data_IF_665626892358
#
_entry.id   IF_665626892358
#
_cell.length_a   1.000
_cell.length_b   1.000
_cell.length_c   1.000
_cell.angle_alpha   90.00
_cell.angle_beta   90.00
_cell.angle_gamma   90.00
#
_symmetry.space_group_name_H-M   'P 1'
#
loop_
_entity.id
_entity.type
_entity.pdbx_description
1 polymer ?
#
# COMPACT_ATOMS: atom_id res chain seq x y z
N UNK A 1 2.32 -25.11 -8.06
CA UNK A 1 0.92 -25.12 -8.02
C UNK A 1 -0.25 -25.07 -8.43
N UNK A 2 0.09 -25.65 -10.15
CA UNK A 2 -0.90 -26.37 -11.07
C UNK A 2 -1.76 -27.49 -11.06
N UNK A 3 -1.40 -27.86 -10.42
CA UNK A 3 -2.06 -29.64 -10.32
C UNK A 3 -3.57 -29.42 -9.75
N UNK A 4 -3.74 -28.49 -9.04
CA UNK A 4 -5.24 -28.21 -8.36
C UNK A 4 -6.06 -27.60 -9.28
N UNK A 5 -5.92 -26.89 -10.76
CA UNK A 5 -7.04 -26.32 -11.27
C UNK A 5 -7.28 -27.04 -12.08
N UNK A 6 -6.17 -27.76 -12.71
CA UNK A 6 -6.64 -29.02 -13.96
C UNK A 6 -7.97 -29.86 -13.52
N UNK A 7 -7.68 -30.32 -11.91
CA UNK A 7 -8.66 -31.14 -11.87
C UNK A 7 -9.88 -30.48 -11.27
N UNK A 8 -10.03 -29.37 -11.12
CA UNK A 8 -11.44 -28.24 -10.81
C UNK A 8 -11.84 -28.38 -12.13
N UNK A 9 -11.45 -28.10 -13.04
CA UNK A 9 -11.85 -27.76 -14.42
C UNK A 9 -12.44 -28.80 -14.97
N UNK A 10 -12.24 -29.80 -14.84
CA UNK A 10 -12.36 -31.44 -15.28
C UNK A 10 -13.84 -32.09 -14.49
N UNK A 11 -13.73 -31.65 -13.42
CA UNK A 11 -14.43 -31.98 -12.38
C UNK A 11 -15.81 -31.02 -12.30
N UNK A 12 -16.11 -30.03 -12.68
CA UNK A 12 -16.91 -28.75 -13.56
C UNK A 12 -17.76 -29.30 -14.37
N UNK A 13 -16.71 -29.69 -15.74
CA UNK A 13 -16.81 -30.21 -16.84
C UNK A 13 -17.65 -31.58 -16.46
N UNK A 14 -17.21 -32.74 -16.20
CA UNK A 14 -18.05 -34.05 -16.12
C UNK A 14 -19.53 -33.42 -15.35
N UNK A 15 -19.55 -33.08 -13.93
CA UNK A 15 -20.63 -32.61 -13.53
C UNK A 15 -21.98 -32.02 -14.61
N UNK A 16 -21.09 -30.73 -14.91
CA UNK A 16 -22.07 -30.34 -16.03
C UNK A 16 -22.63 -31.16 -17.03
N UNK A 17 -21.78 -31.76 -17.54
CA UNK A 17 -22.50 -32.93 -18.97
C UNK A 17 -23.30 -33.74 -17.95
N UNK A 18 -23.33 -34.17 -16.86
CA UNK A 18 -24.27 -34.87 -16.03
C UNK A 18 -25.34 -34.07 -15.46
N UNK A 19 -25.36 -32.85 -15.46
CA UNK A 19 -26.90 -32.03 -15.30
C UNK A 19 -27.29 -32.20 -16.28
N UNK A 20 -26.82 -31.80 -17.19
CA UNK A 20 -27.88 -31.66 -18.61
C UNK A 20 -28.07 -32.76 -19.10
N UNK A 21 -27.31 -34.13 -18.94
CA UNK A 21 -28.07 -35.28 -19.41
C UNK A 21 -29.27 -35.57 -18.84
N UNK A 22 -28.94 -35.36 -17.43
CA UNK A 22 -30.06 -35.70 -17.00
C UNK A 22 -31.16 -34.91 -16.63
N UNK A 23 -31.21 -33.58 -17.21
CA UNK A 23 -32.66 -32.96 -17.35
C UNK A 23 -33.05 -33.17 -19.15
N UNK A 24 -31.72 -33.24 -19.99
CA UNK A 24 -32.29 -33.79 -20.85
C UNK A 24 -32.55 -35.50 -20.98
N UNK A 25 -32.52 -36.07 -20.05
CA UNK A 25 -33.28 -37.32 -20.27
C UNK A 25 -34.86 -37.15 -19.95
N UNK A 26 -34.59 -36.09 -18.50
CA UNK A 26 -35.76 -35.62 -17.93
C UNK A 26 -37.33 -35.06 -19.22
N UNK A 27 -36.26 -34.55 -19.76
CA UNK A 27 -37.34 -33.91 -21.20
C UNK A 27 -37.61 -35.04 -22.00
N UNK A 28 -36.49 -35.92 -22.89
CA UNK A 28 -36.31 -36.83 -23.33
C UNK A 28 -37.59 -38.02 -22.86
N UNK A 29 -37.50 -37.93 -21.31
CA UNK A 29 -38.25 -39.39 -21.10
C UNK A 29 -39.74 -38.86 -21.17
N UNK A 30 -40.18 -37.59 -21.09
CA UNK A 30 -41.51 -36.96 -20.81
C UNK A 30 -42.05 -36.98 -22.39
N UNK A 31 -41.07 -36.87 -23.31
CA UNK A 31 -40.97 -36.64 -24.74
C UNK A 31 -41.43 -38.30 -25.57
N UNK A 32 -40.38 -39.13 -25.02
CA UNK A 32 -40.51 -40.85 -25.06
C UNK A 32 -42.21 -41.54 -24.56
N UNK A 33 -42.61 -41.08 -23.65
CA UNK A 33 -43.82 -41.24 -22.90
C UNK A 33 -44.93 -40.89 -23.75
N UNK A 34 -44.83 -40.36 -25.18
CA UNK A 34 -45.79 -39.65 -25.76
C UNK A 34 -45.99 -40.68 -26.65
N UNK A 35 -44.90 -41.08 -27.47
CA UNK A 35 -44.98 -42.03 -28.45
C UNK A 35 -45.14 -43.65 -28.66
N UNK A 36 -45.54 -43.89 -27.37
CA UNK A 36 -45.87 -45.43 -27.70
C UNK A 36 -47.12 -45.66 -27.30
N UNK A 37 -48.43 -44.49 -27.43
CA UNK A 37 -49.68 -44.75 -27.55
C UNK A 37 -50.36 -44.57 -29.07
N UNK A 38 -49.58 -45.54 -30.23
CA UNK A 38 -50.63 -45.62 -31.06
C UNK A 38 -51.30 -46.73 -31.51
N UNK A 39 -52.44 -47.27 -30.37
CA UNK A 39 -53.53 -47.22 -31.04
C UNK A 39 -54.61 -46.59 -30.15
N UNK A 40 -56.06 -46.42 -30.74
CA UNK A 40 -56.90 -45.83 -30.72
C UNK A 40 -57.68 -45.96 -29.05
N UNK A 41 -57.84 -44.81 -27.99
CA UNK A 41 -58.70 -44.35 -27.20
C UNK A 41 -58.09 -42.84 -26.72
N UNK A 42 -58.68 -41.40 -26.86
CA UNK A 42 -58.33 -40.71 -25.97
C UNK A 42 -58.81 -40.42 -24.53
N UNK A 43 -57.82 -41.51 -23.75
CA UNK A 43 -57.85 -41.41 -22.67
C UNK A 43 -58.30 -40.31 -21.58
N UNK A 44 -59.29 -39.45 -20.93
CA UNK A 44 -59.03 -38.35 -20.17
C UNK A 44 -58.41 -38.38 -19.22
N UNK A 45 -57.38 -39.74 -18.94
CA UNK A 45 -56.98 -39.88 -17.32
C UNK A 45 -55.43 -39.38 -17.53
N UNK A 46 -55.02 -39.17 -18.44
CA UNK A 46 -53.26 -38.74 -18.79
C UNK A 46 -53.45 -37.34 -18.78
N UNK A 47 -54.19 -36.70 -19.40
CA UNK A 47 -54.66 -34.83 -19.29
C UNK A 47 -54.59 -34.41 -18.01
N UNK A 48 -55.24 -35.58 -16.72
CA UNK A 48 -55.34 -34.84 -16.01
C UNK A 48 -53.98 -34.45 -14.77
N UNK A 49 -53.46 -35.90 -15.00
CA UNK A 49 -51.93 -36.59 -14.76
C UNK A 49 -51.28 -35.52 -14.70
N UNK A 50 -50.93 -34.90 -16.14
CA UNK A 50 -49.91 -33.69 -16.62
C UNK A 50 -50.17 -32.33 -15.67
N UNK A 51 -51.90 -32.51 -16.01
CA UNK A 51 -51.99 -31.09 -15.21
C UNK A 51 -51.81 -30.72 -13.58
N UNK A 52 -52.27 -31.68 -12.82
CA UNK A 52 -51.93 -32.26 -11.71
C UNK A 52 -50.47 -31.83 -11.69
N UNK A 53 -49.34 -32.44 -12.43
CA UNK A 53 -47.84 -32.08 -12.01
C UNK A 53 -47.12 -30.90 -12.60
N UNK A 54 -48.41 -30.18 -13.17
CA UNK A 54 -47.79 -28.90 -13.95
C UNK A 54 -48.23 -27.92 -12.61
N UNK A 55 -49.51 -28.32 -12.01
CA UNK A 55 -49.60 -27.38 -11.08
C UNK A 55 -49.12 -27.57 -9.75
N UNK A 56 -48.63 -28.43 -9.64
CA UNK A 56 -47.47 -29.00 -8.10
C UNK A 56 -45.72 -27.83 -8.38
N UNK A 57 -45.73 -28.13 -9.72
CA UNK A 57 -44.38 -26.92 -10.51
C UNK A 57 -44.73 -25.83 -10.39
N UNK A 58 -45.76 -25.25 -10.74
CA UNK A 58 -46.26 -24.19 -10.49
C UNK A 58 -46.23 -23.37 -9.33
N UNK A 59 -46.22 -23.89 -7.95
CA UNK A 59 -46.58 -23.91 -6.80
C UNK A 59 -45.06 -23.59 -6.42
N UNK A 60 -44.16 -24.77 -6.61
CA UNK A 60 -42.99 -24.67 -6.36
C UNK A 60 -42.07 -23.65 -6.78
N UNK A 61 -42.20 -23.49 -8.24
CA UNK A 61 -42.07 -21.75 -9.12
C UNK A 61 -41.93 -20.89 -8.28
N UNK A 62 -43.30 -20.71 -7.58
CA UNK A 62 -43.68 -19.55 -6.91
C UNK A 62 -43.14 -19.78 -5.97
N UNK A 63 -42.74 -20.39 -4.89
CA UNK A 63 -42.15 -20.22 -3.68
C UNK A 63 -40.80 -20.11 -3.60
N UNK A 64 -40.29 -20.41 -4.77
CA UNK A 64 -38.68 -19.96 -5.29
C UNK A 64 -38.49 -18.42 -6.00
N UNK A 65 -39.26 -18.29 -6.30
CA UNK A 65 -39.47 -17.03 -6.93
C UNK A 65 -38.86 -17.35 -8.25
N UNK A 66 -38.84 -18.46 -8.74
CA UNK A 66 -38.24 -18.97 -10.48
C UNK A 66 -39.22 -18.29 -11.38
N UNK A 67 -38.66 -17.33 -12.21
CA UNK A 67 -39.80 -17.20 -13.35
C UNK A 67 -39.79 -18.63 -14.64
N UNK A 68 -41.22 -19.24 -14.26
CA UNK A 68 -41.82 -20.19 -14.92
C UNK A 68 -41.88 -19.62 -16.43
N UNK A 69 -42.12 -18.31 -16.30
CA UNK A 69 -42.49 -17.54 -17.75
C UNK A 69 -41.96 -17.68 -18.87
N UNK A 70 -40.35 -17.57 -18.40
CA UNK A 70 -39.19 -18.11 -19.62
C UNK A 70 -39.29 -19.11 -20.24
N UNK A 71 -39.59 -18.28 -21.73
CA UNK A 71 -39.40 -19.51 -22.83
C UNK A 71 -38.22 -20.38 -23.32
N UNK A 72 -37.84 -21.62 -22.95
CA UNK A 72 -36.95 -22.36 -23.43
C UNK A 72 -35.88 -21.98 -24.69
N UNK A 73 -36.42 -20.99 -25.48
CA UNK A 73 -35.67 -20.37 -26.17
C UNK A 73 -34.57 -19.03 -26.04
N UNK A 74 -35.54 -18.47 -24.79
CA UNK A 74 -34.66 -17.40 -23.39
C UNK A 74 -33.88 -17.99 -22.84
N UNK A 75 -33.95 -18.76 -22.22
CA UNK A 75 -33.12 -19.63 -21.23
C UNK A 75 -31.93 -20.22 -21.99
N UNK A 76 -32.00 -20.74 -23.71
CA UNK A 76 -30.97 -21.02 -23.81
C UNK A 76 -30.08 -19.67 -24.44
N UNK A 77 -30.58 -18.48 -25.04
CA UNK A 77 -29.98 -17.70 -25.29
C UNK A 77 -29.34 -16.75 -23.81
N UNK A 78 -29.70 -17.27 -22.83
CA UNK A 78 -29.14 -16.74 -21.72
C UNK A 78 -27.89 -17.76 -21.00
N UNK A 79 -28.00 -18.82 -21.35
CA UNK A 79 -27.01 -19.87 -21.39
C UNK A 79 -25.95 -19.68 -22.11
N UNK A 80 -25.84 -19.03 -23.54
CA UNK A 80 -25.03 -18.52 -25.02
C UNK A 80 -24.20 -17.25 -24.25
N UNK A 81 -25.16 -16.01 -23.52
CA UNK A 81 -24.35 -14.85 -23.09
C UNK A 81 -23.80 -15.38 -21.84
N UNK A 82 -24.17 -16.36 -20.76
CA UNK A 82 -23.54 -16.69 -19.77
C UNK A 82 -22.04 -17.03 -19.92
N UNK A 83 -22.25 -18.28 -21.24
CA UNK A 83 -20.75 -19.22 -21.57
C UNK A 83 -19.85 -17.77 -22.07
N UNK A 84 -20.24 -17.06 -23.07
CA UNK A 84 -19.97 -16.14 -23.63
C UNK A 84 -18.93 -14.94 -22.18
N UNK A 85 -19.84 -14.82 -21.61
CA UNK A 85 -19.59 -14.20 -19.95
C UNK A 85 -18.11 -14.78 -19.63
N UNK A 86 -18.14 -16.22 -19.24
CA UNK A 86 -17.52 -17.03 -18.74
C UNK A 86 -16.17 -16.96 -19.69
N UNK A 87 -16.02 -17.46 -20.56
CA UNK A 87 -14.86 -16.81 -21.49
C UNK A 87 -13.81 -15.70 -21.55
N UNK A 88 -14.97 -14.69 -21.79
CA UNK A 88 -14.32 -13.23 -21.37
C UNK A 88 -13.58 -13.41 -20.05
N UNK A 89 -13.98 -13.71 -18.74
CA UNK A 89 -13.57 -14.14 -17.84
C UNK A 89 -12.29 -14.70 -17.15
N UNK A 90 -12.05 -15.73 -18.39
CA UNK A 90 -11.14 -17.20 -18.57
C UNK A 90 -9.86 -16.26 -18.88
N UNK A 91 -10.33 -15.38 -20.12
CA UNK A 91 -9.30 -14.66 -20.50
C UNK A 91 -8.94 -13.49 -19.74
N UNK A 92 -9.63 -12.66 -19.16
CA UNK A 92 -9.21 -11.82 -18.53
C UNK A 92 -8.61 -12.53 -17.05
N UNK A 93 -8.94 -13.21 -16.60
CA UNK A 93 -7.71 -14.14 -15.63
C UNK A 93 -6.91 -14.33 -16.12
N UNK A 94 -6.71 -15.40 -17.05
CA UNK A 94 -5.29 -15.37 -18.13
C UNK A 94 -4.60 -13.88 -18.00
N UNK A 95 -4.63 -12.80 -18.76
CA UNK A 95 -4.12 -12.13 -19.10
C UNK A 95 -3.46 -11.41 -17.77
N UNK A 96 -4.58 -11.23 -16.60
CA UNK A 96 -3.98 -10.60 -15.07
C UNK A 96 -3.02 -11.75 -14.31
N UNK A 97 -2.67 -12.59 -14.94
CA UNK A 97 -1.97 -13.96 -14.95
C UNK A 97 -0.79 -13.59 -14.80
N UNK A 98 -0.72 -13.62 -16.68
CA UNK A 98 0.78 -12.74 -17.34
C UNK A 98 1.37 -11.51 -16.48
N UNK A 99 0.14 -10.54 -15.92
CA UNK A 99 0.54 -9.06 -15.72
C UNK A 99 0.90 -9.47 -14.26
N UNK A 100 0.92 -10.25 -13.30
CA UNK A 100 1.34 -10.41 -12.53
C UNK A 100 2.67 -10.98 -12.01
N UNK A 101 3.02 -11.99 -12.88
CA UNK A 101 3.99 -12.35 -12.95
C UNK A 101 5.13 -11.70 -13.76
N UNK A 102 4.55 -10.72 -14.55
CA UNK A 102 5.55 -9.37 -15.24
C UNK A 102 6.28 -8.62 -13.91
N UNK A 103 4.90 -8.19 -13.31
CA UNK A 103 5.44 -7.45 -12.28
C UNK A 103 6.15 -7.99 -10.54
N UNK A 104 6.06 -9.75 -10.82
CA UNK A 104 6.87 -10.34 -9.80
C UNK A 104 8.46 -10.16 -10.05
N UNK A 105 8.90 -10.25 -11.20
CA UNK A 105 9.90 -9.74 -11.87
C UNK A 105 10.34 -8.85 -11.71
N UNK A 106 9.49 -7.62 -12.02
CA UNK A 106 10.00 -6.84 -11.70
C UNK A 106 10.52 -6.13 -9.91
N UNK A 107 9.44 -6.84 -9.53
CA UNK A 107 9.71 -6.73 -7.53
C UNK A 107 11.00 -7.03 -7.49
N UNK A 108 11.40 -8.26 -7.85
CA UNK A 108 12.77 -9.12 -7.41
C UNK A 108 13.78 -7.95 -7.89
N UNK A 109 13.66 -7.78 -9.45
CA UNK A 109 14.73 -6.59 -9.18
C UNK A 109 15.11 -5.58 -8.56
N UNK A 110 14.02 -4.80 -8.22
CA UNK A 110 13.52 -3.59 -7.38
C UNK A 110 14.42 -4.14 -6.24
N UNK A 111 14.16 -5.74 -5.55
CA UNK A 111 14.81 -6.19 -4.32
C UNK A 111 16.12 -5.70 -4.48
N UNK A 112 16.47 -6.45 -5.19
CA UNK A 112 18.49 -6.29 -5.72
C UNK A 112 18.86 -5.32 -5.47
N UNK A 113 18.52 -4.41 -6.16
CA UNK A 113 18.77 -2.82 -6.32
C UNK A 113 18.57 -2.17 -5.08
N UNK A 114 17.53 -2.27 -4.68
CA UNK A 114 17.31 -1.76 -2.91
C UNK A 114 18.21 -2.18 -1.55
N UNK A 115 18.51 -3.74 -1.87
CA UNK A 115 19.97 -4.03 -1.13
C UNK A 115 21.14 -3.98 -1.68
N UNK A 116 21.07 -3.51 -3.01
CA UNK A 116 22.74 -2.66 -3.53
C UNK A 116 22.97 -1.63 -2.48
N UNK A 117 21.82 -0.44 -2.66
CA UNK A 117 21.82 0.60 -2.06
C UNK A 117 21.59 0.90 -0.67
N UNK A 118 21.32 -0.23 0.05
CA UNK A 118 21.26 -0.11 1.38
C UNK A 118 23.30 -0.73 1.97
N UNK A 119 23.58 -1.38 1.11
CA UNK A 119 24.91 -1.22 1.38
C UNK A 119 25.65 -0.17 0.86
N UNK A 120 25.57 0.74 0.17
CA UNK A 120 25.54 2.10 -0.95
C UNK A 120 25.64 3.03 0.92
N UNK A 121 24.86 3.01 1.37
CA UNK A 121 24.60 4.13 2.52
C UNK A 121 25.18 3.71 3.53
N UNK A 122 25.25 2.04 4.05
CA UNK A 122 25.86 1.83 5.00
C UNK A 122 27.28 2.17 5.09
N UNK A 123 28.19 1.76 3.81
CA UNK A 123 29.54 2.40 3.68
C UNK A 123 29.41 3.54 3.78
N UNK A 124 28.67 4.88 3.21
CA UNK A 124 28.59 5.93 3.56
C UNK A 124 28.56 6.63 4.81
N UNK A 125 27.49 6.03 5.43
CA UNK A 125 27.57 6.02 7.20
C UNK A 125 28.28 5.97 7.60
N UNK A 126 29.65 4.89 7.24
CA UNK A 126 30.71 4.67 7.94
C UNK A 126 31.92 5.42 7.66
N UNK A 127 31.69 6.10 6.54
CA UNK A 127 32.72 7.12 5.92
C UNK A 127 32.76 8.52 6.61
N UNK A 128 31.75 8.72 6.70
CA UNK A 128 30.76 10.21 7.52
C UNK A 128 31.02 10.28 9.02
N UNK A 129 31.05 8.40 9.45
CA UNK A 129 31.38 8.47 10.90
C UNK A 129 33.05 9.02 11.18
N UNK A 130 33.65 8.16 10.45
CA UNK A 130 35.10 8.94 10.57
C UNK A 130 35.44 9.31 10.25
N UNK A 131 35.12 10.27 8.98
CA UNK A 131 34.83 12.08 9.21
C UNK A 131 34.73 12.91 10.09
N UNK A 132 33.82 12.75 11.14
CA UNK A 132 33.38 13.02 12.18
C UNK A 132 34.55 13.00 13.40
N UNK A 133 35.36 11.82 13.60
CA UNK A 133 35.86 11.25 14.35
C UNK A 133 37.30 12.13 14.20
N UNK A 134 37.67 11.99 12.69
CA UNK A 134 39.07 12.50 12.34
C UNK A 134 38.88 14.14 12.40
N UNK A 135 37.86 15.01 12.23
CA UNK A 135 37.96 16.28 12.63
C UNK A 135 38.10 16.96 13.98
N UNK A 136 39.19 17.99 14.27
CA UNK A 136 39.47 18.21 15.77
C UNK A 136 38.07 18.50 16.72
N UNK A 137 38.21 17.48 17.15
CA UNK A 137 36.86 17.61 18.53
C UNK A 137 37.06 18.79 18.90
N UNK A 138 35.71 19.73 18.88
CA UNK A 138 35.37 20.77 19.62
C UNK A 138 35.55 20.95 21.54
N UNK A 139 36.16 20.03 21.72
CA UNK A 139 36.66 19.81 23.10
C UNK A 139 37.89 19.96 23.40
N UNK A 140 38.79 20.62 22.56
CA UNK A 140 40.15 21.35 23.28
C UNK A 140 40.77 22.71 22.90
N UNK A 141 39.19 23.16 23.75
CA UNK A 141 40.66 24.55 24.92
C UNK A 141 41.39 25.62 24.18
N UNK A 142 41.13 27.17 24.60
CA UNK A 142 40.99 26.92 25.82
C UNK A 142 40.06 27.82 26.46
N UNK A 143 39.47 27.29 28.02
CA UNK A 143 39.20 27.77 29.05
C UNK A 143 39.81 28.71 30.09
N UNK A 144 39.65 29.95 29.79
CA UNK A 144 40.25 30.73 31.15
C UNK A 144 41.56 31.05 31.62
N UNK A 145 41.87 32.76 30.87
CA UNK A 145 42.67 33.44 31.86
C UNK A 145 42.37 34.45 31.58
N UNK A 146 41.20 35.17 31.90
CA UNK A 146 40.99 36.53 31.37
C UNK A 146 39.66 37.06 31.90
N UNK A 147 40.07 38.38 32.43
CA UNK A 147 38.91 38.87 33.03
C UNK A 147 37.49 38.84 33.40
N UNK A 148 36.74 38.47 33.02
CA UNK A 148 35.27 37.70 32.87
C UNK A 148 35.55 36.69 34.40
N UNK A 149 34.19 36.72 34.76
CA UNK A 149 33.84 36.38 35.98
C UNK A 149 33.75 34.84 35.63
N UNK A 150 33.62 33.56 36.63
CA UNK A 150 33.67 32.34 36.45
C UNK A 150 32.12 31.98 36.10
N UNK A 151 31.14 32.61 36.11
CA UNK A 151 30.09 32.29 35.94
C UNK A 151 29.51 33.13 34.47
N UNK A 152 31.03 33.51 33.49
CA UNK A 152 30.30 34.26 32.69
C UNK A 152 31.71 34.01 31.55
N UNK A 153 30.54 33.76 29.76
CA UNK A 153 31.26 33.00 29.04
C UNK A 153 32.26 34.78 28.12
N UNK A 154 33.41 34.33 28.31
CA UNK A 154 34.48 35.51 27.36
C UNK A 154 33.66 35.21 25.47
N UNK A 155 33.20 35.99 24.79
CA UNK A 155 33.05 35.88 23.21
C UNK A 155 34.17 35.72 22.42
N UNK A 156 35.29 36.29 23.15
CA UNK A 156 36.60 35.93 22.48
C UNK A 156 37.00 35.02 22.20
N UNK A 157 37.15 34.20 23.44
CA UNK A 157 37.70 32.82 23.43
C UNK A 157 36.76 31.57 24.33
N UNK A 158 35.78 31.68 24.44
CA UNK A 158 34.67 30.49 24.39
C UNK A 158 34.64 29.52 23.56
N UNK A 159 34.12 28.26 23.43
CA UNK A 159 33.99 26.83 22.82
C UNK A 159 32.49 27.76 22.23
N UNK A 160 32.19 27.32 20.85
CA UNK A 160 30.66 27.29 20.19
C UNK A 160 29.76 26.40 21.08
N UNK A 161 30.31 25.81 21.84
CA UNK A 161 29.08 24.81 22.54
C UNK A 161 28.99 25.97 24.56
N UNK A 162 29.96 26.81 24.79
CA UNK A 162 30.35 27.90 25.73
C UNK A 162 29.49 29.29 25.58
N UNK A 163 29.54 29.12 24.09
CA UNK A 163 28.88 30.83 23.76
C UNK A 163 27.52 30.24 23.30
N UNK A 164 26.77 28.83 23.01
CA UNK A 164 25.35 28.86 23.14
C UNK A 164 24.66 28.40 24.51
N UNK A 165 25.40 28.90 25.24
CA UNK A 165 24.74 29.74 27.04
C UNK A 165 24.19 30.35 26.85
N UNK A 166 24.37 31.56 26.09
CA UNK A 166 23.90 33.09 26.28
C UNK A 166 22.56 32.69 25.09
N UNK A 167 21.71 33.71 25.69
CA UNK A 167 20.65 33.94 25.38
C UNK A 167 20.99 34.30 24.07
N UNK A 168 19.75 34.05 23.10
CA UNK A 168 19.37 34.36 21.72
C UNK A 168 20.98 33.55 20.86
N UNK A 169 21.49 32.42 21.46
CA UNK A 169 22.93 32.29 20.70
C UNK A 169 22.49 30.98 20.63
N UNK A 170 22.29 30.72 18.92
CA UNK A 170 22.29 29.34 19.03
C UNK A 170 23.57 28.69 17.94
N UNK A 171 23.68 27.65 17.15
CA UNK A 171 24.57 26.95 16.55
C UNK A 171 25.43 27.65 15.73
N UNK A 172 24.43 28.09 14.49
CA UNK A 172 24.68 28.73 13.35
C UNK A 172 25.29 30.33 14.25
N UNK A 173 24.95 31.00 14.78
CA UNK A 173 25.44 32.40 15.61
C UNK A 173 26.60 32.02 16.28
N UNK A 174 26.77 30.72 17.10
CA UNK A 174 28.62 30.48 17.64
C UNK A 174 29.29 30.58 16.38
N UNK A 175 29.02 29.76 15.53
CA UNK A 175 29.95 30.37 14.42
C UNK A 175 30.74 31.57 14.04
N UNK A 176 29.12 32.11 13.54
CA UNK A 176 29.23 33.56 12.95
C UNK A 176 30.44 34.30 14.43
N UNK A 177 29.97 34.30 15.40
CA UNK A 177 30.90 34.64 16.78
C UNK A 177 32.07 34.01 16.88
N UNK A 178 32.52 33.05 16.68
CA UNK A 178 33.81 32.84 16.35
C UNK A 178 34.81 33.03 15.08
N UNK A 179 34.09 33.22 13.94
CA UNK A 179 34.22 33.94 13.20
C UNK A 179 34.64 35.31 12.66
N UNK A 180 33.94 36.22 13.63
CA UNK A 180 34.27 37.49 13.59
C UNK A 180 35.03 37.93 14.77
N UNK A 181 35.78 37.02 15.67
CA UNK A 181 36.51 37.60 16.72
C UNK A 181 37.55 38.12 16.28
N UNK A 182 38.02 39.51 16.79
CA UNK A 182 37.98 39.48 18.06
C UNK A 182 37.11 40.49 18.02
N UNK A 183 36.07 40.70 19.44
CA UNK A 183 35.18 41.79 19.68
C UNK A 183 35.97 42.44 21.04
N UNK A 184 35.72 44.37 21.05
CA UNK A 184 36.19 45.04 21.97
C UNK A 184 34.96 44.78 22.83
N UNK A 185 33.87 45.08 22.76
CA UNK A 185 32.83 44.97 24.11
C UNK A 185 31.95 44.09 23.43
N UNK A 186 30.86 43.56 24.39
CA UNK A 186 29.89 42.77 23.97
C UNK A 186 28.65 43.64 23.11
N UNK A 187 28.88 44.71 22.90
CA UNK A 187 28.02 45.90 22.33
C UNK A 187 28.31 45.11 20.49
N UNK A 188 29.49 44.97 19.96
CA UNK A 188 30.11 45.05 18.72
C UNK A 188 29.25 43.37 18.29
N UNK A 189 28.40 42.65 19.37
CA UNK A 189 27.84 41.47 18.22
C UNK A 189 26.75 41.52 17.46
N UNK A 190 26.54 43.30 17.59
CA UNK A 190 25.87 43.81 16.27
C UNK A 190 26.32 43.86 15.18
N UNK A 191 27.50 43.84 14.96
CA UNK A 191 27.96 43.18 13.42
C UNK A 191 27.52 42.02 13.04
N UNK A 192 26.79 41.00 13.52
CA UNK A 192 26.66 40.15 12.82
C UNK A 192 25.01 40.10 12.74
N UNK A 193 24.83 39.39 11.43
CA UNK A 193 23.62 39.21 10.88
C UNK A 193 22.45 39.01 11.89
N UNK A 194 21.31 39.67 12.16
CA UNK A 194 20.26 39.29 13.19
C UNK A 194 20.12 39.34 14.37
N UNK A 195 21.62 40.20 15.04
CA UNK A 195 21.57 40.52 16.06
C UNK A 195 21.21 42.39 16.20
N UNK A 196 20.44 42.36 16.34
CA UNK A 196 20.02 44.09 16.92
C UNK A 196 19.77 44.49 18.05
N UNK A 197 19.65 46.08 18.62
CA UNK A 197 19.37 46.47 19.44
C UNK A 197 18.27 45.44 21.05
N UNK A 198 17.68 45.06 20.66
CA UNK A 198 16.33 44.13 20.76
C UNK A 198 16.66 43.01 21.26
N UNK A 199 17.71 42.40 20.94
CA UNK A 199 18.57 40.82 21.13
C UNK A 199 20.03 41.12 21.92
N UNK A 200 20.34 42.17 21.67
CA UNK A 200 21.72 42.68 22.70
C UNK A 200 21.45 42.81 23.60
N UNK A 201 20.30 43.82 23.75
CA UNK A 201 19.70 43.74 24.93
C UNK A 201 19.21 42.73 25.72
N UNK A 202 18.18 41.56 25.76
CA UNK A 202 18.77 40.45 26.34
C UNK A 202 19.74 39.85 26.41
N UNK A 203 20.36 39.77 25.62
CA UNK A 203 22.37 39.23 26.01
C UNK A 203 22.81 39.97 26.86
N UNK A 204 23.01 41.35 27.42
CA UNK A 204 23.40 41.88 28.44
C UNK A 204 22.78 41.93 29.69
N UNK A 205 21.28 41.75 29.37
CA UNK A 205 20.17 41.47 30.54
C UNK A 205 20.82 40.55 31.59
N UNK A 206 21.00 39.42 30.76
CA UNK A 206 21.29 38.03 31.17
C UNK A 206 22.59 38.18 32.46
N UNK A 207 23.38 39.04 31.46
CA UNK A 207 24.85 39.43 32.37
C UNK A 207 25.51 37.97 32.07
N UNK A 208 25.94 36.73 31.23
CA UNK A 208 26.54 35.71 31.09
C UNK A 208 27.80 36.17 30.17
N UNK A 209 27.37 37.45 28.96
CA UNK A 209 28.45 37.15 28.07
C UNK A 209 29.49 38.18 28.92
N UNK A 210 30.71 38.51 28.28
CA UNK A 210 32.13 39.36 28.83
C UNK A 210 33.12 39.38 27.74
N UNK A 211 33.87 40.40 28.09
CA UNK A 211 34.94 40.66 27.04
C UNK A 211 35.65 40.95 28.25
N UNK A 212 37.41 40.09 27.98
CA UNK A 212 38.27 40.29 28.53
C UNK A 212 39.76 41.38 27.20
#
# INVERSE_FOLDING_TARGET
MQATDDSAVAWYKRRRTLVVLVVVAFFVGALIGRASATDGTADSGTELEIAELTGEWDDVATALDLDTSATPEELVARIDELESGLSRHEDQLAQRSDELAERESELDTREEELAERERELDAREEELAEQQEAGPSPEDEPDSSGGCRSDQVDINTASRRALQQIYEIGPERADQVVNLRPFSSVDDLTRMNGIAEGRLGGIKNEGIACVD
#
